data_IF_045177331556
#
_entry.id   IF_045177331556
#
_cell.length_a   1.000
_cell.length_b   1.000
_cell.length_c   1.000
_cell.angle_alpha   90.00
_cell.angle_beta   90.00
_cell.angle_gamma   90.00
#
_symmetry.space_group_name_H-M   'P 1'
#
loop_
_entity.id
_entity.type
_entity.pdbx_description
1 polymer ?
#
# COMPACT_ATOMS: atom_id res chain seq x y z
N UNK A 1 69.91 -32.33 -67.27
CA UNK A 1 68.27 -33.07 -67.65
C UNK A 1 67.46 -31.90 -66.56
N UNK A 2 66.60 -31.68 -67.63
CA UNK A 2 65.78 -30.84 -67.73
C UNK A 2 64.14 -30.89 -67.07
N UNK A 3 63.60 -29.95 -66.13
CA UNK A 3 62.09 -30.26 -65.92
C UNK A 3 61.60 -28.89 -65.66
N UNK A 4 60.84 -28.78 -66.67
CA UNK A 4 60.15 -27.16 -66.70
C UNK A 4 58.99 -27.16 -65.81
N UNK A 5 58.93 -26.01 -65.49
CA UNK A 5 57.64 -25.09 -64.40
C UNK A 5 56.61 -24.91 -65.06
N UNK A 6 55.64 -24.80 -65.14
CA UNK A 6 54.09 -24.74 -65.50
C UNK A 6 53.55 -23.60 -64.36
N UNK A 7 53.47 -22.52 -64.71
CA UNK A 7 52.67 -21.52 -64.23
C UNK A 7 51.14 -21.93 -64.14
N UNK A 8 50.62 -21.98 -63.00
CA UNK A 8 49.31 -21.43 -62.70
C UNK A 8 48.58 -20.36 -62.43
N UNK A 9 47.85 -20.07 -63.23
CA UNK A 9 47.44 -18.43 -62.68
C UNK A 9 46.20 -18.62 -61.99
N UNK A 10 45.98 -18.27 -60.81
CA UNK A 10 44.81 -18.79 -59.61
C UNK A 10 44.03 -17.34 -59.71
N UNK A 11 42.51 -17.06 -59.98
CA UNK A 11 42.08 -16.07 -59.71
C UNK A 11 41.27 -16.04 -58.77
N UNK A 12 41.97 -15.05 -57.72
CA UNK A 12 41.19 -14.74 -56.13
C UNK A 12 40.23 -14.23 -56.88
N UNK A 13 38.62 -15.02 -56.35
CA UNK A 13 37.63 -14.41 -55.72
C UNK A 13 37.44 -14.10 -54.52
N UNK A 14 37.64 -12.63 -54.11
CA UNK A 14 36.82 -12.33 -53.26
C UNK A 14 35.56 -12.25 -52.62
N UNK A 15 34.85 -12.99 -51.96
CA UNK A 15 33.49 -12.89 -51.21
C UNK A 15 33.66 -11.63 -50.27
N UNK A 16 33.15 -10.50 -50.66
CA UNK A 16 32.51 -9.43 -49.71
C UNK A 16 31.25 -10.27 -48.83
N UNK A 17 32.04 -10.42 -47.65
CA UNK A 17 30.79 -10.41 -46.55
C UNK A 17 30.95 -9.39 -45.72
N UNK A 18 29.21 -9.01 -45.77
CA UNK A 18 28.59 -7.91 -45.52
C UNK A 18 28.24 -8.41 -43.97
N UNK A 19 28.54 -7.76 -42.89
CA UNK A 19 27.95 -8.02 -41.68
C UNK A 19 26.21 -7.82 -41.41
N UNK A 20 25.59 -8.98 -41.42
CA UNK A 20 23.96 -8.58 -41.44
C UNK A 20 24.16 -8.28 -39.54
N UNK A 21 23.83 -7.06 -39.62
CA UNK A 21 23.26 -6.35 -38.26
C UNK A 21 21.85 -7.17 -37.83
N UNK A 22 21.93 -8.70 -37.08
CA UNK A 22 21.12 -8.62 -36.46
C UNK A 22 20.61 -7.59 -35.15
N UNK A 23 19.83 -7.00 -35.81
CA UNK A 23 19.33 -6.23 -34.35
C UNK A 23 18.64 -7.35 -33.52
N UNK A 24 19.20 -7.36 -32.30
CA UNK A 24 18.88 -8.45 -31.37
C UNK A 24 17.96 -7.62 -30.98
N UNK A 25 16.10 -8.01 -31.23
CA UNK A 25 15.16 -7.11 -30.15
C UNK A 25 15.69 -7.94 -28.80
N UNK A 26 15.67 -7.02 -27.85
CA UNK A 26 15.60 -7.19 -26.53
C UNK A 26 14.42 -7.72 -26.39
N UNK A 27 13.44 -8.71 -26.15
CA UNK A 27 12.46 -8.98 -25.60
C UNK A 27 13.30 -8.84 -24.28
N UNK A 28 12.12 -7.88 -23.56
CA UNK A 28 11.81 -7.11 -22.15
C UNK A 28 10.83 -8.11 -21.87
N UNK A 29 11.28 -9.37 -21.32
CA UNK A 29 10.51 -10.29 -20.65
C UNK A 29 10.38 -9.47 -18.82
N UNK A 30 10.28 -8.30 -19.04
CA UNK A 30 10.36 -7.67 -17.50
C UNK A 30 9.27 -8.20 -17.08
N UNK A 31 10.08 -9.17 -15.84
CA UNK A 31 9.38 -9.24 -14.57
C UNK A 31 8.62 -8.85 -13.82
N UNK A 32 7.45 -8.87 -14.06
CA UNK A 32 6.28 -8.14 -14.03
C UNK A 32 6.44 -8.04 -12.77
N UNK A 33 6.70 -6.26 -11.78
CA UNK A 33 6.58 -6.40 -10.84
C UNK A 33 5.32 -6.44 -10.22
N UNK A 34 5.46 -7.08 -8.69
CA UNK A 34 4.39 -7.58 -8.33
C UNK A 34 3.70 -6.17 -7.79
N UNK A 35 2.92 -5.51 -8.22
CA UNK A 35 1.90 -4.21 -7.37
C UNK A 35 0.97 -4.76 -6.58
N UNK A 36 1.37 -4.43 -4.71
CA UNK A 36 0.32 -4.76 -4.05
C UNK A 36 -0.96 -4.07 -3.92
N UNK A 37 -2.16 -5.40 -4.12
CA UNK A 37 -3.67 -4.52 -4.41
C UNK A 37 -4.00 -4.53 -2.97
N UNK A 38 -4.13 -3.02 -2.21
CA UNK A 38 -4.35 -2.96 -1.07
C UNK A 38 -5.92 -2.15 -1.31
N UNK A 39 -6.86 -2.68 -0.28
CA UNK A 39 -8.29 -2.87 0.09
C UNK A 39 -8.36 -1.65 0.68
N UNK A 40 -8.44 -0.04 0.71
CA UNK A 40 -8.69 1.00 1.11
C UNK A 40 -10.25 0.94 2.02
N UNK A 41 -9.86 0.84 3.15
CA UNK A 41 -10.87 0.73 4.02
C UNK A 41 -11.61 -0.82 3.76
N UNK A 42 -11.03 -1.74 3.50
CA UNK A 42 -11.84 -2.68 2.56
C UNK A 42 -12.09 -2.61 1.25
N UNK A 43 -12.99 -3.50 1.29
CA UNK A 43 -13.91 -3.28 -0.42
C UNK A 43 -14.51 -2.09 -0.46
N UNK A 44 -14.14 -0.71 -0.07
CA UNK A 44 -15.26 -0.25 0.54
C UNK A 44 -16.27 0.44 -1.01
N UNK A 45 -15.77 0.33 -1.73
CA UNK A 45 -16.91 0.81 -2.91
C UNK A 45 -18.17 -0.70 -3.15
N UNK A 46 -17.88 -1.48 -2.30
CA UNK A 46 -19.04 -2.25 -2.49
C UNK A 46 -19.35 -3.06 -1.14
N UNK A 47 -18.87 -2.36 -0.16
CA UNK A 47 -19.01 -2.65 1.18
C UNK A 47 -19.11 -1.67 2.24
N UNK A 48 -19.89 -0.98 3.29
CA UNK A 48 -19.52 -0.32 4.31
C UNK A 48 -18.07 -0.33 4.95
N UNK A 49 -17.37 0.98 4.76
CA UNK A 49 -16.09 1.16 5.21
C UNK A 49 -15.29 0.69 6.27
N UNK A 50 -14.35 0.63 6.58
CA UNK A 50 -14.15 -0.10 7.82
C UNK A 50 -14.85 -1.30 9.17
N UNK A 51 -16.00 -1.81 8.21
CA UNK A 51 -16.35 -3.01 8.43
C UNK A 51 -15.61 -4.34 8.21
N UNK A 52 -16.04 -5.33 8.88
CA UNK A 52 -16.19 -6.83 8.96
C UNK A 52 -16.85 -6.90 7.37
N UNK A 53 -17.45 -6.53 7.00
CA UNK A 53 -17.96 -6.97 5.65
C UNK A 53 -17.09 -6.49 4.94
N UNK A 54 -16.37 -5.14 4.55
CA UNK A 54 -15.75 -4.89 3.62
C UNK A 54 -14.34 -5.61 3.59
N UNK A 55 -13.93 -6.16 4.59
CA UNK A 55 -12.63 -6.62 4.71
C UNK A 55 -12.86 -8.02 4.15
N UNK A 56 -14.01 -8.77 4.39
CA UNK A 56 -14.26 -10.14 4.12
C UNK A 56 -14.53 -9.95 2.67
N UNK A 57 -15.32 -8.86 2.16
CA UNK A 57 -15.24 -8.68 0.63
C UNK A 57 -13.98 -8.45 0.08
N UNK A 58 -12.92 -7.69 0.54
CA UNK A 58 -11.57 -7.70 0.06
C UNK A 58 -10.76 -8.95 -0.08
N UNK A 59 -11.40 -9.83 0.79
CA UNK A 59 -10.61 -11.40 1.34
C UNK A 59 -11.47 -12.09 -0.16
N UNK A 60 -12.44 -12.09 -0.45
CA UNK A 60 -12.99 -12.95 -1.48
C UNK A 60 -12.28 -11.97 -2.75
N UNK A 61 -12.17 -11.04 -2.98
CA UNK A 61 -11.40 -9.66 -4.13
C UNK A 61 -10.14 -10.51 -3.86
N UNK A 62 -9.34 -11.21 -3.79
CA UNK A 62 -8.18 -11.27 -3.17
C UNK A 62 -7.10 -10.55 -3.42
N UNK A 63 -7.41 -9.12 -2.49
CA UNK A 63 -6.71 -8.35 -2.22
C UNK A 63 -5.46 -8.36 -1.16
N UNK A 64 -4.42 -8.12 -1.64
CA UNK A 64 -3.11 -8.10 -0.83
C UNK A 64 -2.82 -7.95 0.28
N UNK A 65 -3.39 -6.98 0.64
CA UNK A 65 -3.92 -6.06 2.02
C UNK A 65 -4.86 -5.75 2.01
N UNK A 66 -5.76 -5.52 3.12
CA UNK A 66 -6.68 -4.71 3.53
C UNK A 66 -5.93 -3.13 4.58
N UNK A 67 -6.27 -2.25 4.19
CA UNK A 67 -6.23 -0.69 4.81
C UNK A 67 -7.48 -0.53 5.94
N UNK A 68 -6.73 -0.04 7.28
CA UNK A 68 -7.52 0.15 8.49
C UNK A 68 -7.52 1.51 9.10
N UNK A 69 -8.47 2.21 9.20
CA UNK A 69 -8.28 3.64 10.08
C UNK A 69 -8.21 3.23 11.95
N UNK A 70 -7.15 3.69 12.78
CA UNK A 70 -7.25 3.07 13.99
C UNK A 70 -7.55 4.40 15.12
N UNK A 71 -8.24 4.53 15.27
CA UNK A 71 -8.63 5.38 16.29
C UNK A 71 -9.03 4.97 17.76
N UNK A 72 -9.19 5.75 18.89
CA UNK A 72 -9.57 5.57 20.71
C UNK A 72 -10.76 6.06 20.61
N UNK A 73 -11.29 5.23 21.84
CA UNK A 73 -12.52 5.77 22.31
C UNK A 73 -12.42 6.12 23.47
N UNK A 74 -13.11 6.30 24.28
CA UNK A 74 -13.08 7.16 25.17
C UNK A 74 -12.94 6.67 26.71
N UNK A 75 -12.89 5.22 26.37
CA UNK A 75 -12.54 4.50 27.37
C UNK A 75 -10.99 4.01 26.82
N UNK A 76 -10.31 3.76 26.26
CA UNK A 76 -9.29 3.62 25.59
C UNK A 76 -9.31 2.72 24.55
N UNK A 77 -10.30 1.98 24.64
CA UNK A 77 -10.66 0.95 23.43
C UNK A 77 -9.65 1.47 22.13
N UNK A 78 -8.66 0.66 21.09
CA UNK A 78 -8.89 1.03 20.02
C UNK A 78 -10.02 0.13 19.27
N UNK A 79 -10.67 1.06 17.90
CA UNK A 79 -11.66 0.98 17.38
C UNK A 79 -11.12 1.26 15.97
N UNK A 80 -11.90 1.19 14.74
CA UNK A 80 -11.48 1.09 13.32
C UNK A 80 -12.70 1.74 12.48
N UNK A 81 -12.21 3.28 12.27
CA UNK A 81 -12.94 3.94 11.54
C UNK A 81 -12.30 5.37 11.07
N UNK A 82 -12.59 5.70 10.29
CA UNK A 82 -12.10 6.34 9.68
C UNK A 82 -11.76 7.87 9.83
N UNK A 83 -13.03 8.70 9.88
CA UNK A 83 -13.42 10.29 10.44
C UNK A 83 -13.24 10.63 12.47
N UNK A 84 -12.81 11.62 12.65
CA UNK A 84 -13.03 11.76 14.28
C UNK A 84 -14.00 11.79 14.42
N UNK A 85 -15.49 11.81 13.82
CA UNK A 85 -16.87 11.98 14.28
C UNK A 85 -17.38 10.62 13.35
N UNK A 86 -18.87 10.49 14.08
CA UNK A 86 -19.47 9.32 13.59
C UNK A 86 -20.36 8.95 12.99
N UNK A 87 -20.34 10.69 12.52
CA UNK A 87 -21.77 11.25 11.74
C UNK A 87 -21.48 10.67 10.24
N UNK A 88 -20.93 10.34 10.16
CA UNK A 88 -20.71 10.18 8.49
C UNK A 88 -21.29 8.34 7.78
N UNK A 89 -20.61 7.35 8.62
CA UNK A 89 -20.68 6.18 8.19
C UNK A 89 -21.79 5.47 9.29
N UNK A 90 -22.35 6.32 10.82
CA UNK A 90 -23.16 5.48 11.15
C UNK A 90 -24.66 6.31 11.54
N UNK A 91 -25.42 5.82 12.21
CA UNK A 91 -26.82 6.52 12.55
C UNK A 91 -26.46 7.08 13.89
N UNK A 92 -25.30 7.47 14.48
CA UNK A 92 -25.01 8.05 15.55
C UNK A 92 -24.49 9.56 15.07
N UNK A 93 -23.87 10.24 16.00
CA UNK A 93 -23.69 11.18 15.84
C UNK A 93 -22.16 12.01 17.51
N UNK A 94 -21.24 12.38 17.05
CA UNK A 94 -20.30 13.11 17.98
C UNK A 94 -18.96 12.40 17.66
N UNK A 95 -17.80 12.71 18.52
CA UNK A 95 -16.27 12.46 18.37
C UNK A 95 -16.27 11.41 18.52
N UNK A 96 -15.45 10.47 18.16
CA UNK A 96 -15.03 8.99 18.30
C UNK A 96 -14.38 8.73 19.74
N UNK A 97 -13.35 9.64 20.04
CA UNK A 97 -13.07 9.99 21.41
C UNK A 97 -13.74 10.40 22.94
N UNK A 98 -14.53 10.63 22.09
CA UNK A 98 -15.57 11.03 23.41
C UNK A 98 -16.45 10.55 23.87
N UNK A 99 -16.55 9.04 23.19
CA UNK A 99 -17.54 7.91 23.04
C UNK A 99 -17.23 6.84 23.59
N UNK A 100 -17.80 5.75 24.93
CA UNK A 100 -17.02 4.62 25.36
C UNK A 100 -17.17 3.90 23.86
N UNK A 101 -16.65 2.54 24.14
CA UNK A 101 -17.06 1.58 23.05
C UNK A 101 -18.25 0.86 23.05
N UNK A 102 -18.74 1.11 24.21
CA UNK A 102 -20.27 0.45 23.99
C UNK A 102 -21.13 0.93 23.70
N UNK A 103 -20.72 2.62 23.27
CA UNK A 103 -21.76 3.19 22.93
C UNK A 103 -21.69 3.10 21.29
N UNK A 104 -20.18 3.43 20.82
CA UNK A 104 -19.90 3.24 19.60
C UNK A 104 -20.18 1.29 18.97
N UNK A 105 -20.09 0.68 19.95
CA UNK A 105 -20.50 -0.51 19.16
C UNK A 105 -22.16 -1.02 18.87
N UNK A 106 -22.93 -0.21 19.97
CA UNK A 106 -23.97 -0.05 19.67
C UNK A 106 -24.76 0.83 18.40
N UNK A 107 -23.81 1.50 17.78
CA UNK A 107 -24.04 2.19 16.28
C UNK A 107 -24.22 1.32 15.38
N UNK A 108 -25.18 1.86 13.86
CA UNK A 108 -25.20 1.38 12.67
C UNK A 108 -24.40 1.72 12.34
N UNK A 109 -23.36 0.93 11.69
CA UNK A 109 -22.19 1.34 10.61
C UNK A 109 -22.82 1.10 9.02
N UNK A 110 -23.24 0.06 8.58
CA UNK A 110 -23.52 -0.25 7.53
C UNK A 110 -24.65 0.50 6.55
N UNK A 111 -25.94 0.63 7.34
CA UNK A 111 -26.99 1.40 6.97
C UNK A 111 -27.06 2.27 5.83
N UNK A 112 -26.01 3.47 5.91
CA UNK A 112 -25.70 4.41 4.99
C UNK A 112 -25.02 4.00 3.56
N UNK A 113 -24.61 2.32 3.86
CA UNK A 113 -24.28 2.05 2.43
C UNK A 113 -25.01 1.28 1.71
N UNK A 114 -26.11 0.56 2.54
CA UNK A 114 -26.94 -0.29 2.01
C UNK A 114 -27.84 -0.93 2.65
N UNK A 115 -29.28 -1.39 2.82
CA UNK A 115 -30.04 -1.82 3.54
C UNK A 115 -29.74 -2.83 4.04
N UNK A 116 -28.87 -4.02 3.23
CA UNK A 116 -28.22 -5.62 3.31
C UNK A 116 -26.89 -5.23 4.29
N UNK A 117 -26.62 -4.54 4.59
CA UNK A 117 -25.69 -4.37 5.58
C UNK A 117 -26.30 -3.41 6.73
N UNK A 118 -27.28 -3.12 7.43
CA UNK A 118 -28.03 -2.92 8.62
C UNK A 118 -27.34 -3.81 10.05
N UNK A 119 -27.79 -3.33 10.82
CA UNK A 119 -26.66 -3.71 12.34
C UNK A 119 -24.99 -3.66 11.57
N UNK A 120 -23.79 -3.60 10.67
CA UNK A 120 -22.71 -4.05 10.52
C UNK A 120 -22.20 -2.67 12.10
N UNK A 121 -21.30 -3.32 12.72
CA UNK A 121 -20.71 -2.32 13.82
C UNK A 121 -19.54 -2.09 13.54
N UNK A 122 -19.49 -1.12 14.16
CA UNK A 122 -17.70 -0.56 14.38
C UNK A 122 -16.78 -1.19 14.62
N UNK A 123 -15.97 -2.04 14.04
CA UNK A 123 -14.72 -3.17 14.77
C UNK A 123 -13.69 -2.70 15.63
N UNK A 124 -13.46 -3.56 16.79
CA UNK A 124 -12.09 -3.34 17.09
C UNK A 124 -10.94 -3.88 16.55
N UNK A 125 -9.79 -3.17 16.99
CA UNK A 125 -8.46 -3.31 16.17
C UNK A 125 -8.13 -4.70 16.75
N UNK A 126 -8.51 -5.52 17.95
CA UNK A 126 -7.95 -6.76 18.22
C UNK A 126 -9.22 -7.42 17.48
N UNK A 127 -10.30 -7.47 16.82
CA UNK A 127 -10.82 -8.28 16.26
C UNK A 127 -10.66 -8.03 15.22
N UNK A 128 -10.21 -7.00 14.23
CA UNK A 128 -9.48 -6.89 13.29
C UNK A 128 -8.18 -7.60 13.07
N UNK A 129 -7.23 -7.57 14.35
CA UNK A 129 -5.85 -8.53 14.07
C UNK A 129 -6.51 -10.21 14.34
N UNK A 130 -7.10 -10.45 14.91
CA UNK A 130 -8.00 -11.57 15.65
C UNK A 130 -7.97 -12.32 14.25
N UNK A 131 -9.01 -11.83 13.51
CA UNK A 131 -10.15 -11.93 11.94
C UNK A 131 -8.67 -12.31 10.64
N UNK A 132 -7.81 -11.70 10.59
CA UNK A 132 -7.19 -11.32 9.39
C UNK A 132 -5.88 -11.88 9.46
N UNK A 133 -4.77 -11.54 10.57
CA UNK A 133 -3.11 -11.93 10.90
C UNK A 133 -3.32 -13.40 10.14
N UNK A 134 -2.54 -13.45 8.75
CA UNK A 134 -2.40 -14.63 8.43
C UNK A 134 -3.00 -15.23 7.28
N UNK A 135 -4.15 -14.30 6.78
CA UNK A 135 -5.04 -14.49 5.69
C UNK A 135 -4.59 -13.40 4.53
N UNK A 136 -4.24 -12.21 4.98
CA UNK A 136 -4.17 -10.99 4.48
C UNK A 136 -3.14 -10.09 5.33
N UNK A 137 -2.46 -9.18 4.53
CA UNK A 137 -1.71 -8.58 4.86
C UNK A 137 -2.69 -7.39 5.19
N UNK A 138 -1.93 -6.69 6.37
CA UNK A 138 -3.05 -5.17 7.06
C UNK A 138 -1.91 -4.33 7.00
N UNK A 139 -2.89 -3.35 6.45
CA UNK A 139 -2.19 -1.87 6.13
C UNK A 139 -2.63 -0.57 7.21
N UNK A 140 -2.21 -0.53 8.55
CA UNK A 140 -3.02 0.26 9.57
C UNK A 140 -2.64 1.88 9.39
N UNK A 141 -3.56 2.17 9.68
CA UNK A 141 -3.33 3.77 9.45
C UNK A 141 -3.81 4.45 10.82
N UNK A 142 -2.85 4.80 11.76
CA UNK A 142 -2.97 5.95 12.70
C UNK A 142 -3.29 7.46 12.60
N UNK A 143 -4.70 7.49 12.68
CA UNK A 143 -5.72 8.26 12.68
C UNK A 143 -5.44 9.76 13.37
N UNK A 144 -5.43 10.60 12.99
CA UNK A 144 -5.38 11.73 13.24
C UNK A 144 -4.49 11.51 15.34
N UNK A 145 -3.68 10.66 15.01
CA UNK A 145 -2.65 10.45 16.36
C UNK A 145 -2.25 11.26 17.73
N UNK A 146 -2.83 12.53 17.30
CA UNK A 146 -2.29 13.82 18.18
C UNK A 146 -3.71 13.79 19.06
N UNK A 147 -4.46 13.37 18.65
CA UNK A 147 -6.17 13.31 19.48
C UNK A 147 -5.95 12.36 20.68
N UNK A 148 -5.09 11.42 20.32
CA UNK A 148 -4.72 10.01 21.18
C UNK A 148 -3.95 10.10 22.08
N UNK A 149 -3.07 10.84 22.93
CA UNK A 149 -1.58 10.81 23.50
C UNK A 149 -1.58 8.96 24.10
N UNK A 150 -0.57 8.70 23.32
CA UNK A 150 -0.16 7.30 23.67
C UNK A 150 -1.04 5.87 22.32
N UNK A 151 -1.09 6.38 21.88
CA UNK A 151 -1.74 5.47 21.09
C UNK A 151 -0.86 4.41 19.97
N UNK A 152 -0.32 4.99 19.96
CA UNK A 152 1.58 4.58 19.28
C UNK A 152 1.92 3.26 20.34
N UNK A 153 1.81 3.44 21.69
CA UNK A 153 2.48 2.50 22.20
C UNK A 153 1.51 1.48 22.46
N UNK A 154 -0.35 2.12 22.74
CA UNK A 154 -0.91 1.12 22.44
C UNK A 154 -1.37 0.09 21.25
N UNK A 155 -1.07 0.58 20.05
CA UNK A 155 -1.09 -0.41 18.81
C UNK A 155 0.62 -1.25 19.05
N UNK A 156 1.38 -0.65 19.59
CA UNK A 156 2.62 -1.32 19.23
C UNK A 156 2.55 -2.41 20.37
N UNK A 157 1.85 -2.37 21.56
CA UNK A 157 1.37 -3.44 22.49
C UNK A 157 0.71 -4.68 22.20
N UNK A 158 -0.50 -3.76 21.21
CA UNK A 158 -1.16 -5.16 20.41
C UNK A 158 -0.47 -6.17 19.19
N UNK A 159 0.19 -5.80 18.41
CA UNK A 159 1.15 -6.10 18.00
C UNK A 159 1.92 -7.05 18.49
N UNK A 160 2.84 -6.64 19.64
CA UNK A 160 3.39 -7.35 20.20
C UNK A 160 2.86 -8.67 21.10
N UNK A 161 1.63 -8.01 21.51
CA UNK A 161 0.86 -9.40 22.63
C UNK A 161 0.56 -10.09 21.62
N UNK A 162 0.49 -10.72 19.87
CA UNK A 162 0.19 -11.60 19.04
C UNK A 162 1.47 -11.90 18.09
N UNK A 163 2.88 -11.16 18.70
CA UNK A 163 4.09 -11.86 17.77
C UNK A 163 3.97 -10.97 16.55
N UNK A 164 3.27 -9.98 15.98
CA UNK A 164 2.88 -9.42 14.87
C UNK A 164 3.88 -8.00 14.77
N UNK A 165 4.94 -7.79 15.84
CA UNK A 165 6.01 -6.93 15.69
C UNK A 165 7.40 -7.22 14.90
N UNK A 166 7.39 -8.83 14.55
CA UNK A 166 8.17 -8.81 13.51
C UNK A 166 7.35 -9.55 12.57
N UNK A 167 7.16 -8.97 11.36
CA UNK A 167 6.23 -9.57 10.42
C UNK A 167 7.07 -10.34 9.45
N UNK A 168 7.02 -11.66 8.88
CA UNK A 168 7.53 -12.04 7.61
C UNK A 168 6.70 -11.95 6.45
N UNK A 169 7.47 -11.44 5.12
CA UNK A 169 6.69 -10.91 4.02
C UNK A 169 5.90 -9.45 4.05
N UNK A 170 6.65 -8.49 4.73
CA UNK A 170 5.90 -7.46 5.21
C UNK A 170 4.02 -7.41 5.45
N UNK A 171 3.81 -8.20 6.15
CA UNK A 171 2.51 -8.72 6.40
C UNK A 171 1.76 -7.84 7.71
N UNK A 172 2.49 -6.55 8.01
CA UNK A 172 1.69 -5.48 8.74
C UNK A 172 2.74 -4.60 8.53
N UNK A 173 2.09 -3.48 8.08
CA UNK A 173 2.46 -2.10 7.75
C UNK A 173 1.78 -1.07 8.39
N UNK A 174 2.24 -0.04 8.91
CA UNK A 174 2.10 1.23 9.64
C UNK A 174 2.42 2.15 8.81
N UNK A 175 1.15 3.11 9.31
CA UNK A 175 1.54 4.59 8.11
C UNK A 175 0.75 5.91 9.14
N UNK A 176 0.60 7.00 8.56
CA UNK A 176 0.50 7.81 9.07
C UNK A 176 0.78 9.45 8.60
N UNK A 177 -0.24 10.31 8.32
CA UNK A 177 0.42 11.84 8.08
C UNK A 177 0.77 12.45 9.10
N UNK A 178 0.80 11.68 9.97
CA UNK A 178 1.58 12.23 11.27
C UNK A 178 2.88 11.67 11.40
N UNK A 179 3.74 12.34 10.84
CA UNK A 179 5.38 12.04 10.39
C UNK A 179 5.77 11.76 12.26
N UNK A 180 5.92 12.70 12.86
CA UNK A 180 6.44 12.28 14.13
C UNK A 180 5.81 10.90 14.94
N UNK A 181 4.74 10.41 14.72
CA UNK A 181 4.29 9.20 14.89
C UNK A 181 4.78 8.07 14.36
N UNK A 182 5.27 8.31 12.95
CA UNK A 182 5.34 7.66 12.42
C UNK A 182 7.29 6.98 12.71
N UNK A 183 7.63 8.35 13.33
CA UNK A 183 9.17 8.18 13.86
C UNK A 183 8.82 7.45 15.50
N UNK A 184 8.00 8.01 15.86
CA UNK A 184 8.15 7.19 17.22
C UNK A 184 7.19 5.31 16.79
N UNK A 185 6.49 5.21 15.78
CA UNK A 185 6.06 3.74 15.68
C UNK A 185 7.89 3.05 15.10
N UNK A 186 8.60 3.95 14.54
CA UNK A 186 9.82 2.83 14.22
C UNK A 186 10.73 2.41 15.38
N UNK A 187 10.51 3.42 16.53
CA UNK A 187 11.32 3.44 17.56
C UNK A 187 10.42 1.74 18.37
N UNK A 188 9.45 1.64 18.16
CA UNK A 188 8.51 1.11 19.24
C UNK A 188 8.98 0.11 18.41
N UNK A 189 8.75 -0.30 17.00
CA UNK A 189 8.42 -1.59 16.26
C UNK A 189 9.53 -1.57 15.22
N UNK A 190 11.05 -1.59 15.83
CA UNK A 190 12.31 -1.31 14.44
C UNK A 190 12.12 -2.10 13.82
N UNK A 191 10.84 -3.61 13.51
CA UNK A 191 11.13 -4.46 12.44
C UNK A 191 10.03 -4.57 11.42
N UNK A 192 8.85 -3.53 11.88
CA UNK A 192 7.53 -3.05 11.20
C UNK A 192 7.47 -2.29 9.57
N UNK A 193 7.79 -2.87 8.90
CA UNK A 193 7.37 -1.66 8.22
C UNK A 193 6.95 -0.29 8.13
N UNK A 194 7.26 0.87 8.41
CA UNK A 194 6.53 2.39 8.60
C UNK A 194 6.37 3.06 6.84
N UNK A 195 4.98 3.49 6.94
CA UNK A 195 4.23 4.16 5.48
C UNK A 195 3.90 6.09 6.25
N UNK A 196 5.02 6.94 5.07
CA UNK A 196 4.90 8.17 5.33
C UNK A 196 3.55 8.38 4.24
N UNK A 197 2.21 8.77 4.80
CA UNK A 197 0.97 9.50 4.04
C UNK A 197 1.33 10.83 3.97
N UNK A 198 1.31 11.01 2.69
CA UNK A 198 1.12 12.75 2.35
C UNK A 198 0.22 12.94 0.95
N UNK A 199 -0.45 14.19 1.19
CA UNK A 199 -0.89 14.93 -0.06
C UNK A 199 -0.27 16.35 -0.44
N UNK A 200 0.84 16.67 -0.05
CA UNK A 200 1.47 18.14 -0.14
C UNK A 200 3.00 17.88 -1.23
N UNK A 201 3.15 18.74 -2.11
CA UNK A 201 4.00 18.54 -3.04
C UNK A 201 5.06 18.75 -1.75
N UNK A 202 5.54 19.16 -1.13
CA UNK A 202 6.55 19.90 -0.27
C UNK A 202 7.32 18.17 0.18
N UNK A 203 6.51 17.42 0.39
CA UNK A 203 7.24 16.45 0.86
C UNK A 203 7.57 15.59 -0.26
N UNK A 204 7.23 15.73 -1.26
CA UNK A 204 8.33 15.23 -2.55
C UNK A 204 9.82 15.92 -3.10
N UNK A 205 10.23 16.77 -1.71
CA UNK A 205 11.57 17.29 -2.29
C UNK A 205 12.18 16.24 -2.04
N UNK A 206 13.78 16.42 -2.31
CA UNK A 206 15.17 15.31 -2.32
C UNK A 206 15.00 15.90 -0.79
N UNK A 207 15.11 16.73 -0.36
CA UNK A 207 15.40 16.51 1.39
C UNK A 207 14.59 15.78 1.94
N UNK A 208 13.29 16.39 1.60
CA UNK A 208 11.67 15.43 2.44
C UNK A 208 12.21 13.97 2.55
N UNK A 209 12.24 13.60 1.29
CA UNK A 209 12.44 11.93 1.02
C UNK A 209 14.09 11.47 1.25
N UNK A 210 14.89 12.20 1.72
CA UNK A 210 16.29 11.67 2.26
C UNK A 210 15.77 11.34 4.04
N UNK A 211 15.24 12.50 4.70
CA UNK A 211 14.85 12.74 5.82
C UNK A 211 13.64 11.41 6.29
N UNK A 212 12.52 11.40 5.14
CA UNK A 212 11.74 10.26 5.60
C UNK A 212 12.55 8.71 5.18
N UNK A 213 13.56 8.58 4.27
CA UNK A 213 14.38 7.32 4.06
C UNK A 213 15.23 6.94 5.39
N UNK A 214 15.40 7.76 6.20
CA UNK A 214 16.09 7.45 7.62
C UNK A 214 14.91 6.54 8.74
N UNK A 215 14.11 6.63 8.62
CA UNK A 215 13.04 6.10 9.37
C UNK A 215 11.47 5.27 8.66
N UNK A 216 11.38 5.39 7.28
CA UNK A 216 10.32 4.92 7.09
C UNK A 216 10.78 4.18 5.40
N UNK A 217 9.88 2.81 5.30
CA UNK A 217 10.47 1.82 4.17
C UNK A 217 9.33 2.12 2.91
N UNK A 218 7.93 2.93 3.39
CA UNK A 218 7.29 3.08 2.32
C UNK A 218 7.13 4.91 2.60
N UNK A 219 7.08 5.71 1.10
CA UNK A 219 6.37 6.59 0.92
C UNK A 219 4.68 6.44 0.10
N UNK A 220 4.05 6.70 1.23
CA UNK A 220 2.41 7.02 0.40
C UNK A 220 2.04 8.27 -0.21
N UNK A 221 2.08 8.94 -0.97
CA UNK A 221 1.81 10.17 -1.92
C UNK A 221 0.36 9.57 -2.31
N UNK A 222 -0.22 10.70 -2.18
CA UNK A 222 -1.82 10.75 -3.11
C UNK A 222 -1.49 10.66 -4.33
N UNK A 223 -2.23 9.91 -5.55
CA UNK A 223 -2.00 9.79 -6.38
C UNK A 223 -1.83 11.07 -7.35
N UNK A 224 -2.30 12.09 -7.21
CA UNK A 224 -2.24 13.41 -7.93
C UNK A 224 -0.89 14.21 -8.05
N UNK A 225 -0.17 13.36 -6.89
CA UNK A 225 1.46 14.22 -7.28
C UNK A 225 2.46 13.02 -7.54
N UNK A 226 2.15 11.75 -7.95
CA UNK A 226 2.44 10.65 -8.33
C UNK A 226 3.33 11.13 -9.89
N UNK A 227 4.55 11.44 -10.14
CA UNK A 227 5.24 10.75 -11.34
C UNK A 227 5.98 9.82 -11.30
N UNK A 228 6.78 9.67 -12.63
CA UNK A 228 7.62 8.81 -12.93
C UNK A 228 8.88 9.12 -12.09
N UNK A 229 9.33 10.31 -12.40
CA UNK A 229 10.34 10.98 -11.50
C UNK A 229 10.60 10.62 -9.75
N UNK A 230 9.41 10.98 -9.45
CA UNK A 230 9.23 10.69 -7.82
C UNK A 230 9.14 9.28 -7.94
N UNK A 231 8.51 8.34 -8.52
CA UNK A 231 8.94 7.19 -8.62
C UNK A 231 10.17 6.27 -7.76
N UNK A 232 10.73 7.18 -9.16
CA UNK A 232 12.69 6.62 -9.25
C UNK A 232 13.28 7.13 -8.19
N UNK A 233 12.97 8.26 -7.87
CA UNK A 233 13.73 9.40 -6.44
C UNK A 233 13.16 8.39 -5.08
N UNK A 234 12.19 7.56 -5.60
CA UNK A 234 11.86 7.59 -3.92
C UNK A 234 12.62 5.49 -3.61
N UNK A 235 12.47 4.93 -5.08
CA UNK A 235 13.11 3.62 -5.02
C UNK A 235 14.54 4.42 -5.13
N UNK A 236 15.37 5.13 -5.45
CA UNK A 236 16.71 5.26 -5.57
C UNK A 236 17.65 5.59 -3.91
N UNK A 237 16.31 5.82 -2.79
CA UNK A 237 16.52 5.63 -1.75
C UNK A 237 16.33 4.81 -0.84
N UNK A 238 15.78 3.30 -1.57
CA UNK A 238 15.85 2.28 -1.15
C UNK A 238 14.01 2.09 -0.42
N UNK A 239 13.34 2.63 -0.98
CA UNK A 239 11.86 2.79 0.14
C UNK A 239 10.88 2.28 -1.23
N UNK A 240 10.06 2.10 -1.17
CA UNK A 240 8.39 1.54 -1.59
C UNK A 240 7.69 2.50 -2.00
N UNK A 241 6.87 2.89 -2.77
CA UNK A 241 6.28 3.54 -2.93
C UNK A 241 4.63 2.85 -3.17
N UNK A 242 3.37 3.47 -2.21
CA UNK A 242 2.05 3.38 -2.17
C UNK A 242 1.19 4.22 -2.76
N UNK A 243 0.83 4.80 -3.47
CA UNK A 243 -0.46 5.26 -3.73
C UNK A 243 -1.47 5.23 -3.47
N UNK A 244 -2.54 6.33 -3.23
CA UNK A 244 -3.64 6.31 -2.64
C UNK A 244 -4.53 7.52 -3.25
N UNK A 245 -5.96 8.14 -3.06
CA UNK A 245 -6.84 6.49 -3.57
C UNK A 245 -7.04 6.37 -4.57
N UNK A 246 -6.98 5.21 -5.59
CA UNK A 246 -7.19 5.14 -6.99
C UNK A 246 -8.90 4.76 -6.66
N UNK A 247 -9.34 5.84 -7.44
CA UNK A 247 -10.94 5.19 -7.74
C UNK A 247 -11.51 5.12 -8.97
N UNK A 248 -10.24 5.26 -9.93
CA UNK A 248 -11.30 4.57 -11.60
C UNK A 248 -10.02 3.92 -12.00
N UNK A 249 -10.32 3.37 -12.97
CA UNK A 249 -9.30 2.28 -13.91
C UNK A 249 -8.54 2.87 -14.13
N UNK A 250 -8.80 4.21 -14.90
CA UNK A 250 -7.27 5.33 -15.02
C UNK A 250 -6.35 5.63 -14.24
N UNK A 251 -7.01 5.62 -13.42
CA UNK A 251 -6.21 5.94 -12.07
C UNK A 251 -4.97 5.09 -11.13
N UNK A 252 -6.02 3.70 -11.62
CA UNK A 252 -5.35 2.04 -11.10
C UNK A 252 -3.90 1.63 -12.46
N UNK A 253 -4.71 2.10 -13.96
CA UNK A 253 -3.53 1.72 -14.73
C UNK A 253 -2.69 3.09 -14.71
N UNK A 254 -2.83 4.03 -14.45
CA UNK A 254 -1.90 5.29 -14.47
C UNK A 254 -0.64 4.86 -13.64
N UNK A 255 -1.07 4.23 -12.18
CA UNK A 255 -0.01 3.84 -11.59
C UNK A 255 0.24 2.86 -11.81
N UNK A 256 0.06 1.59 -12.07
CA UNK A 256 0.76 0.70 -12.86
C UNK A 256 1.70 1.20 -13.61
N UNK A 257 1.36 1.82 -14.51
CA UNK A 257 2.09 2.16 -15.62
C UNK A 257 3.39 2.83 -15.35
N UNK A 258 3.06 3.48 -13.94
CA UNK A 258 4.54 4.81 -13.69
C UNK A 258 5.45 4.11 -12.63
N UNK A 259 4.69 2.52 -12.10
CA UNK A 259 5.62 1.43 -11.15
C UNK A 259 5.43 1.55 -9.81
N UNK A 260 4.45 2.02 -8.97
CA UNK A 260 4.66 2.06 -7.95
C UNK A 260 3.91 0.49 -7.11
N UNK A 261 4.89 0.51 -6.13
CA UNK A 261 4.84 -1.10 -5.26
C UNK A 261 3.92 -1.43 -4.75
N UNK A 262 2.55 -0.39 -4.47
CA UNK A 262 1.28 -0.56 -3.99
C UNK A 262 0.39 0.12 -4.09
N UNK A 263 -0.77 0.17 -4.78
CA UNK A 263 -2.17 0.58 -4.90
C UNK A 263 -3.16 0.57 -4.11
N UNK A 264 -3.31 1.90 -3.26
CA UNK A 264 -4.55 1.98 -2.22
C UNK A 264 -5.62 2.41 -3.15
N UNK A 265 -6.55 1.27 -3.04
CA UNK A 265 -7.96 1.82 -3.82
C UNK A 265 -9.06 1.47 -3.21
N UNK A 266 -10.55 1.87 -3.38
CA UNK A 266 -11.68 1.21 -2.89
C UNK A 266 -12.46 0.27 -3.90
N UNK A 267 -11.69 -0.12 -4.87
CA UNK A 267 -12.07 -0.94 -6.14
C UNK A 267 -10.89 -1.72 -6.15
N UNK A 268 -10.48 -2.55 -5.02
CA UNK A 268 -9.62 -3.85 -5.07
C UNK A 268 -9.55 -4.58 -6.98
N UNK A 269 -10.82 -4.94 -7.38
CA UNK A 269 -10.90 -5.61 -8.58
C UNK A 269 -10.01 -4.40 -9.78
N UNK A 270 -10.08 -3.30 -9.67
CA UNK A 270 -9.06 -2.16 -10.45
C UNK A 270 -7.25 -2.32 -10.96
N UNK A 271 -7.28 -3.27 -9.74
CA UNK A 271 -5.47 -3.51 -9.42
C UNK A 271 -5.24 -4.80 -9.92
N UNK A 272 -5.49 -5.26 -11.40
CA UNK A 272 -5.20 -6.80 -12.05
C UNK A 272 -3.99 -6.23 -12.65
N UNK A 273 -2.70 -6.65 -12.06
CA UNK A 273 -1.36 -6.36 -13.16
C UNK A 273 -1.45 -7.90 -14.36
N UNK A 274 -2.70 -8.19 -14.29
CA UNK A 274 -2.73 -9.02 -15.73
C UNK A 274 -3.60 -8.24 -16.95
N UNK A 275 -4.35 -7.03 -16.50
CA UNK A 275 -5.19 -6.22 -17.59
C UNK A 275 -4.54 -5.36 -18.14
#
# INVERSE_FOLDING_TARGET
MNKKLLAGAGLAFTLLFSPLSQAFAAETTGDLRKVDNVAHRGASAYSPENTIAAFDKAVEMKADYIEIDVQRSKDGKLVVIHDTTVDRTTDGSGKVGNLTFKELRNLDAGSWKGEQFTGAQIPTFDEILDRYHGKIGILIELKSPELYPGIEENVARKLKERNLDKPQNEKIIVQSFNHNSMKKMNELLPKVPIGVLTSSSADTTEQALQEFSTYADYFNPSYGIVTPDLVNQVHSLGMKIGSWTARSQEAADFLLDVGVDAIITDYPDYVDPRN
#
